data_IF_317756980982
#
_entry.id   IF_317756980982
#
_cell.length_a   1.000
_cell.length_b   1.000
_cell.length_c   1.000
_cell.angle_alpha   90.00
_cell.angle_beta   90.00
_cell.angle_gamma   90.00
#
_symmetry.space_group_name_H-M   'P 1'
#
loop_
_entity.id
_entity.type
_entity.pdbx_description
1 polymer ?
#
# COMPACT_ATOMS: atom_id res chain seq x y z
N UNK A 1 -46.64 -42.74 -20.28
CA UNK A 1 -45.16 -42.74 -19.64
C UNK A 1 -45.15 -41.27 -19.75
N UNK A 2 -44.89 -40.09 -19.04
CA UNK A 2 -45.10 -38.71 -18.94
C UNK A 2 -43.04 -38.75 -18.89
N UNK A 3 -42.66 -37.62 -19.62
CA UNK A 3 -41.31 -37.32 -19.46
C UNK A 3 -41.62 -36.72 -18.26
N UNK A 4 -40.39 -36.77 -17.31
CA UNK A 4 -39.45 -35.98 -15.74
C UNK A 4 -38.96 -35.13 -16.94
N UNK A 5 -39.00 -33.72 -16.73
CA UNK A 5 -38.17 -32.45 -16.94
C UNK A 5 -37.29 -33.18 -16.15
N UNK A 6 -35.87 -32.27 -16.17
CA UNK A 6 -34.44 -31.90 -15.38
C UNK A 6 -34.63 -30.55 -14.75
N UNK A 7 -35.09 -30.74 -13.40
CA UNK A 7 -35.02 -29.49 -12.28
C UNK A 7 -33.03 -29.73 -11.67
N UNK A 8 -32.65 -28.84 -12.49
CA UNK A 8 -31.23 -28.80 -12.55
C UNK A 8 -31.31 -27.31 -11.72
N UNK A 9 -31.24 -27.83 -10.16
CA UNK A 9 -31.09 -26.56 -9.11
C UNK A 9 -29.59 -26.24 -8.99
N UNK A 10 -29.04 -25.47 -10.17
CA UNK A 10 -28.06 -25.02 -10.05
C UNK A 10 -28.09 -23.89 -8.56
N UNK A 11 -28.16 -24.86 -7.53
CA UNK A 11 -27.29 -23.91 -6.34
C UNK A 11 -25.94 -22.89 -6.05
N UNK A 12 -26.48 -21.77 -6.48
CA UNK A 12 -24.91 -20.78 -6.32
C UNK A 12 -24.52 -21.02 -5.26
N UNK A 13 -22.94 -22.09 -4.92
CA UNK A 13 -22.35 -22.00 -4.04
C UNK A 13 -22.25 -20.67 -3.42
N UNK A 14 -22.87 -19.27 -2.48
CA UNK A 14 -22.05 -18.44 -1.68
C UNK A 14 -20.72 -18.32 -1.30
N UNK A 15 -19.69 -18.32 -1.99
CA UNK A 15 -18.53 -17.45 -1.91
C UNK A 15 -18.68 -17.02 -0.84
N UNK A 16 -17.56 -17.75 0.26
CA UNK A 16 -17.26 -17.22 1.57
C UNK A 16 -17.01 -16.10 1.61
N UNK A 17 -17.39 -14.62 2.18
CA UNK A 17 -16.90 -13.33 1.99
C UNK A 17 -15.95 -13.25 3.51
N UNK A 18 -14.92 -12.48 3.32
CA UNK A 18 -14.18 -12.15 4.39
C UNK A 18 -14.81 -10.40 4.46
N UNK A 19 -14.35 -9.78 5.61
CA UNK A 19 -14.80 -8.18 5.85
C UNK A 19 -13.45 -7.47 5.99
N UNK A 20 -13.17 -6.55 5.79
CA UNK A 20 -12.23 -5.32 5.75
C UNK A 20 -12.33 -5.31 6.98
N UNK A 21 -10.92 -5.54 7.46
CA UNK A 21 -10.12 -4.93 9.12
C UNK A 21 -10.45 -3.74 9.21
N UNK A 22 -10.64 -3.21 7.90
CA UNK A 22 -10.64 -1.48 8.64
C UNK A 22 -11.65 -0.57 8.77
N UNK A 23 -12.72 -1.63 8.40
CA UNK A 23 -14.31 -0.87 7.88
C UNK A 23 -15.31 -1.81 9.42
N UNK A 24 -14.82 -1.96 10.33
CA UNK A 24 -15.15 -2.35 11.53
C UNK A 24 -16.49 -1.42 11.66
N UNK A 25 -17.50 -2.28 11.90
CA UNK A 25 -18.98 -1.84 12.12
C UNK A 25 -19.76 -1.45 11.45
N UNK A 26 -19.52 -0.77 9.64
CA UNK A 26 -20.34 -1.23 8.38
C UNK A 26 -20.96 -2.36 8.40
N UNK A 27 -22.46 -2.25 7.98
CA UNK A 27 -23.37 -3.00 7.63
C UNK A 27 -22.83 -4.16 7.86
N UNK A 28 -23.46 -5.33 7.59
CA UNK A 28 -23.00 -6.82 6.83
C UNK A 28 -23.90 -6.58 5.34
N UNK A 29 -23.49 -7.10 3.79
CA UNK A 29 -24.00 -6.74 2.75
C UNK A 29 -23.84 -5.69 2.45
N UNK A 30 -23.06 -4.49 2.73
CA UNK A 30 -22.18 -3.78 1.59
C UNK A 30 -21.20 -4.36 0.63
N UNK A 31 -22.05 -4.71 -0.36
CA UNK A 31 -21.39 -5.53 -1.64
C UNK A 31 -20.84 -4.41 -2.39
N UNK A 32 -19.51 -4.50 -3.21
CA UNK A 32 -19.10 -4.16 -4.47
C UNK A 32 -18.35 -2.70 -3.77
N UNK A 33 -17.79 -1.93 -4.87
CA UNK A 33 -17.03 -1.18 -4.57
C UNK A 33 -17.08 0.21 -4.01
N UNK A 34 -16.25 0.48 -2.91
CA UNK A 34 -16.75 1.48 -1.86
C UNK A 34 -15.34 2.83 -1.81
N UNK A 35 -16.12 3.68 -1.98
CA UNK A 35 -14.71 5.07 -1.83
C UNK A 35 -14.56 6.24 -0.41
N UNK A 36 -13.59 5.41 0.22
CA UNK A 36 -13.17 6.19 1.47
C UNK A 36 -12.04 7.09 0.98
N UNK A 37 -11.52 7.89 2.06
CA UNK A 37 -10.80 9.17 2.10
C UNK A 37 -10.02 9.22 3.20
N UNK A 38 -8.92 8.22 2.79
CA UNK A 38 -7.50 7.82 3.92
C UNK A 38 -6.68 9.41 4.25
N UNK A 39 -6.62 9.52 5.21
CA UNK A 39 -5.73 11.15 5.89
C UNK A 39 -4.73 10.40 6.54
N UNK A 40 -3.44 10.43 6.07
CA UNK A 40 -1.79 10.36 6.48
C UNK A 40 -1.61 11.63 6.51
N UNK A 41 -0.79 11.54 8.08
CA UNK A 41 -0.61 12.89 8.74
C UNK A 41 0.52 12.60 10.05
N UNK A 42 1.24 13.53 9.49
CA UNK A 42 2.96 14.00 10.06
C UNK A 42 2.69 13.95 11.89
N UNK A 43 2.84 14.20 13.06
CA UNK A 43 3.00 14.67 13.93
C UNK A 43 3.82 16.15 14.00
N UNK A 44 2.91 17.51 14.47
CA UNK A 44 2.99 18.30 14.52
C UNK A 44 4.85 18.60 15.19
N UNK A 45 5.90 18.54 14.56
CA UNK A 45 7.38 19.07 15.45
C UNK A 45 6.94 20.66 15.14
N UNK A 46 7.27 20.91 17.06
CA UNK A 46 7.96 22.32 17.71
C UNK A 46 8.47 22.92 16.73
N UNK A 47 8.09 23.79 15.70
CA UNK A 47 9.34 24.42 14.91
C UNK A 47 9.77 25.25 16.19
N UNK A 48 11.43 25.25 16.42
CA UNK A 48 12.08 26.33 17.16
C UNK A 48 12.30 27.14 16.70
N UNK A 49 11.32 28.42 16.94
CA UNK A 49 11.55 29.50 17.15
C UNK A 49 12.54 30.14 17.78
N UNK A 50 13.78 30.28 16.99
CA UNK A 50 14.99 31.43 17.17
C UNK A 50 14.62 32.29 18.40
N UNK A 51 14.30 31.70 19.78
CA UNK A 51 14.92 33.46 20.43
C UNK A 51 15.98 32.76 21.82
N UNK A 52 17.16 33.27 21.52
CA UNK A 52 18.31 32.93 22.03
C UNK A 52 17.34 32.55 23.77
N UNK A 53 17.61 31.39 24.36
CA UNK A 53 18.71 31.10 25.43
C UNK A 53 19.02 29.92 25.63
N UNK A 54 20.03 29.90 26.41
CA UNK A 54 20.93 28.35 26.80
C UNK A 54 20.82 28.00 27.73
N UNK A 55 20.39 26.47 27.29
CA UNK A 55 20.50 25.48 28.00
C UNK A 55 19.90 24.20 27.00
N UNK A 56 21.37 23.45 26.42
CA UNK A 56 21.51 22.74 25.67
C UNK A 56 21.09 21.43 26.59
N UNK A 57 19.92 20.63 26.61
CA UNK A 57 19.91 19.02 26.64
C UNK A 57 18.30 18.86 26.82
N UNK A 58 16.99 19.15 26.34
CA UNK A 58 16.12 18.64 26.63
C UNK A 58 15.14 18.34 25.10
N UNK A 59 15.06 17.22 24.26
CA UNK A 59 13.55 16.21 24.78
C UNK A 59 13.93 15.31 23.53
N UNK A 60 14.23 14.29 23.69
CA UNK A 60 14.47 13.10 23.42
C UNK A 60 13.72 11.80 23.94
N UNK A 61 12.92 12.02 24.91
CA UNK A 61 12.38 11.17 26.29
C UNK A 61 10.66 11.33 25.97
N UNK A 62 10.24 11.13 24.83
CA UNK A 62 8.80 10.45 25.14
C UNK A 62 8.97 9.23 25.74
N UNK A 63 8.58 9.01 27.02
CA UNK A 63 9.14 7.46 27.52
C UNK A 63 8.33 6.66 27.03
N UNK A 64 8.35 5.83 26.36
CA UNK A 64 7.23 5.74 25.52
C UNK A 64 6.90 4.17 26.27
N UNK A 65 5.90 4.08 26.86
CA UNK A 65 5.23 3.05 27.67
C UNK A 65 4.79 2.05 27.07
N UNK A 66 4.96 0.88 27.67
CA UNK A 66 4.08 -0.40 27.53
C UNK A 66 3.03 -1.12 28.07
N UNK A 67 2.25 -1.76 27.77
CA UNK A 67 0.89 -1.77 28.66
C UNK A 67 1.20 -3.20 28.91
N UNK A 68 0.23 -3.99 29.65
CA UNK A 68 0.27 -5.20 30.38
C UNK A 68 0.36 -6.61 29.10
N UNK A 69 0.20 -6.07 27.87
CA UNK A 69 0.44 -6.95 26.81
C UNK A 69 1.80 -6.67 26.06
N UNK A 70 2.37 -5.68 26.52
CA UNK A 70 3.58 -5.59 25.89
C UNK A 70 3.73 -4.65 24.37
N UNK A 71 2.35 -3.71 24.31
CA UNK A 71 2.29 -2.63 23.44
C UNK A 71 3.02 -1.60 23.78
N UNK A 72 2.69 -0.85 22.48
CA UNK A 72 3.14 0.40 22.94
C UNK A 72 1.99 1.35 23.33
N UNK A 73 2.13 1.67 24.12
CA UNK A 73 1.08 2.79 25.17
C UNK A 73 1.48 4.48 23.95
N UNK A 74 0.68 4.61 22.87
CA UNK A 74 0.41 5.76 22.19
C UNK A 74 -0.30 7.03 22.94
N UNK A 75 -0.05 8.01 23.20
CA UNK A 75 -0.59 9.10 23.10
C UNK A 75 -1.64 9.66 21.59
N UNK A 76 -3.01 9.20 22.30
CA UNK A 76 -3.80 9.96 20.95
C UNK A 76 -3.31 11.36 20.37
N UNK A 77 -3.27 11.61 19.28
CA UNK A 77 -2.38 13.02 18.98
C UNK A 77 -4.03 14.18 18.95
N UNK A 78 -4.03 15.04 19.57
CA UNK A 78 -5.05 16.32 20.17
C UNK A 78 -4.39 17.29 19.30
N UNK A 79 -3.99 17.45 18.21
CA UNK A 79 -3.34 18.77 17.96
C UNK A 79 -3.45 18.72 16.37
N UNK A 80 -3.80 20.20 16.00
CA UNK A 80 -4.20 20.22 14.39
C UNK A 80 -2.73 19.32 13.40
N UNK A 81 -2.61 18.77 12.12
CA UNK A 81 -1.29 18.24 11.80
C UNK A 81 -0.69 19.20 10.85
N UNK A 82 0.55 19.24 10.90
CA UNK A 82 1.15 20.26 10.01
C UNK A 82 1.45 19.88 8.64
N UNK A 83 1.26 19.09 8.36
CA UNK A 83 1.67 18.39 6.87
C UNK A 83 0.69 17.07 6.73
N UNK A 84 -0.11 16.78 5.84
CA UNK A 84 -1.46 16.14 6.02
C UNK A 84 -1.69 15.75 4.41
N UNK A 85 -2.13 14.51 4.15
CA UNK A 85 -2.17 13.80 2.84
C UNK A 85 -3.50 13.30 3.04
N UNK A 86 -4.43 13.51 2.06
CA UNK A 86 -5.63 12.98 1.88
C UNK A 86 -5.60 12.39 0.57
N UNK A 87 -5.68 10.53 0.85
CA UNK A 87 -5.79 9.80 -0.68
C UNK A 87 -7.30 9.44 -0.98
N UNK A 88 -8.01 9.31 -2.07
CA UNK A 88 -9.32 8.92 -2.26
C UNK A 88 -8.99 7.26 -2.86
N UNK A 89 -9.38 6.43 -1.88
CA UNK A 89 -9.36 4.92 -2.62
C UNK A 89 -10.49 4.40 -2.99
N UNK A 90 -10.85 3.58 -3.94
CA UNK A 90 -11.99 2.88 -4.12
C UNK A 90 -11.27 1.43 -3.44
N UNK A 91 -12.06 0.89 -3.06
CA UNK A 91 -11.49 -0.43 -2.34
C UNK A 91 -13.46 -1.34 -1.64
N UNK A 92 -13.06 -2.63 -1.91
CA UNK A 92 -14.22 -3.38 -0.94
C UNK A 92 -14.60 -3.37 0.35
N UNK A 93 -15.53 -3.42 0.92
CA UNK A 93 -16.04 -3.40 2.28
C UNK A 93 -15.60 -5.24 2.89
N UNK A 94 -16.22 -5.55 1.93
CA UNK A 94 -16.45 -7.29 1.65
C UNK A 94 -16.11 -7.99 0.77
N UNK A 95 -14.73 -9.26 0.32
CA UNK A 95 -14.56 -9.71 -0.60
C UNK A 95 -14.54 -11.13 -0.65
N UNK A 96 -13.89 -11.90 -1.21
CA UNK A 96 -13.94 -13.78 -1.61
C UNK A 96 -12.60 -13.48 -1.21
N UNK A 97 -11.87 -14.83 -0.61
CA UNK A 97 -10.47 -14.82 -0.62
C UNK A 97 -9.34 -14.62 -2.20
N UNK A 98 -9.85 -14.72 -3.22
CA UNK A 98 -9.53 -14.93 -4.00
C UNK A 98 -9.07 -13.02 -4.69
N UNK A 99 -10.38 -12.46 -3.88
CA UNK A 99 -10.40 -10.91 -4.62
C UNK A 99 -9.94 -10.27 -3.11
N UNK A 100 -9.12 -10.40 -2.22
CA UNK A 100 -8.95 -9.80 -1.04
C UNK A 100 -7.89 -8.55 -1.20
N UNK A 101 -6.96 -8.56 -2.55
CA UNK A 101 -6.63 -7.19 -3.28
C UNK A 101 -7.06 -6.21 -3.28
N UNK A 102 -8.82 -6.20 -3.17
CA UNK A 102 -9.60 -5.18 -2.93
C UNK A 102 -9.99 -4.38 -2.02
N UNK A 103 -9.85 -4.84 -1.07
CA UNK A 103 -9.46 -4.53 0.09
C UNK A 103 -8.56 -3.88 0.73
N UNK A 104 -8.77 -2.34 1.55
CA UNK A 104 -7.32 -1.88 2.26
C UNK A 104 -7.21 -2.62 3.63
N UNK A 105 -5.77 -2.78 3.86
CA UNK A 105 -5.57 -3.31 4.69
C UNK A 105 -4.45 -2.64 6.08
N UNK A 106 -5.03 -3.00 7.03
CA UNK A 106 -4.09 -2.02 8.50
C UNK A 106 -2.91 -2.12 7.98
N UNK A 107 -2.03 -2.95 7.58
CA UNK A 107 -0.66 -2.97 7.14
C UNK A 107 -0.50 -2.00 5.98
N UNK A 108 -1.37 -1.59 4.93
CA UNK A 108 -1.23 -0.33 4.47
C UNK A 108 -1.33 0.98 4.97
N UNK A 109 -1.78 0.71 5.70
CA UNK A 109 -2.03 1.90 6.97
C UNK A 109 -0.94 2.59 7.55
N UNK A 110 -0.23 1.51 8.35
CA UNK A 110 0.82 1.49 9.02
C UNK A 110 2.13 2.14 7.81
N UNK A 111 2.08 1.03 7.03
CA UNK A 111 3.13 1.68 6.08
C UNK A 111 2.97 2.94 5.50
N UNK A 112 1.96 3.50 4.97
CA UNK A 112 1.85 4.94 4.55
C UNK A 112 2.22 5.90 5.83
N UNK A 113 1.93 5.22 6.98
CA UNK A 113 2.50 6.63 7.85
C UNK A 113 4.57 6.41 8.09
N UNK A 114 5.01 5.14 7.81
CA UNK A 114 6.32 4.95 7.54
C UNK A 114 6.69 5.52 6.74
N UNK A 115 6.25 5.76 5.18
CA UNK A 115 6.58 6.29 4.09
C UNK A 115 6.14 7.68 4.62
N UNK A 116 5.69 8.31 4.81
CA UNK A 116 5.25 9.72 5.01
C UNK A 116 6.44 10.28 5.45
N UNK A 117 6.77 9.39 6.64
CA UNK A 117 7.74 10.34 7.73
C UNK A 117 8.95 10.16 7.22
N UNK A 118 9.38 8.98 5.96
CA UNK A 118 10.78 9.13 5.23
C UNK A 118 10.89 9.59 4.12
N UNK A 119 9.31 10.51 3.87
CA UNK A 119 9.22 11.38 2.52
C UNK A 119 9.81 13.22 3.66
N UNK A 120 9.54 12.93 4.78
CA UNK A 120 9.87 14.62 5.19
C UNK A 120 10.84 14.53 6.36
N UNK A 121 11.58 13.19 6.62
CA UNK A 121 12.73 13.13 7.00
C UNK A 121 14.48 13.17 6.53
N UNK A 122 13.65 12.46 5.26
CA UNK A 122 14.96 12.15 4.56
C UNK A 122 14.77 11.88 2.67
N UNK A 123 15.58 12.71 2.47
CA UNK A 123 15.57 12.50 0.77
C UNK A 123 15.52 11.01 -0.28
N UNK A 124 15.47 9.76 0.74
CA UNK A 124 15.91 8.44 -0.05
C UNK A 124 14.58 8.35 -0.92
N UNK A 125 13.95 8.83 -0.80
CA UNK A 125 12.63 8.49 -2.07
C UNK A 125 12.60 9.77 -2.82
N UNK A 126 13.11 10.57 -3.06
CA UNK A 126 13.05 11.65 -4.02
C UNK A 126 13.44 11.27 -5.71
N UNK A 127 13.07 10.88 -6.36
CA UNK A 127 13.22 10.85 -7.75
C UNK A 127 13.71 9.21 -7.82
N UNK A 128 13.08 8.17 -7.20
CA UNK A 128 13.28 6.74 -7.10
C UNK A 128 12.70 6.30 -8.02
N UNK A 129 12.55 4.88 -8.65
CA UNK A 129 11.80 4.12 -9.07
C UNK A 129 11.55 3.49 -7.99
N UNK A 130 10.29 3.29 -7.75
CA UNK A 130 9.62 2.03 -6.81
C UNK A 130 8.66 1.27 -7.71
N UNK A 131 8.77 0.15 -7.11
CA UNK A 131 7.80 -0.94 -7.39
C UNK A 131 7.65 -1.62 -6.21
N UNK A 132 6.06 -1.98 -6.35
CA UNK A 132 5.31 -2.32 -4.88
C UNK A 132 4.60 -4.07 -5.33
N UNK A 133 4.51 -4.78 -4.83
CA UNK A 133 4.40 -6.00 -4.77
C UNK A 133 3.57 -6.44 -3.85
N UNK A 134 2.33 -6.90 -4.51
CA UNK A 134 0.82 -7.15 -3.79
C UNK A 134 0.31 -5.78 -3.63
N UNK A 135 0.40 -4.55 -4.70
CA UNK A 135 -0.12 -3.24 -4.27
C UNK A 135 -1.85 -3.57 -3.61
N UNK A 136 -2.37 -4.69 -4.22
CA UNK A 136 -4.38 -3.88 -4.10
C UNK A 136 -4.70 -2.67 -4.41
N UNK A 137 -4.80 -1.67 -3.42
CA UNK A 137 -5.80 -1.28 -3.98
C UNK A 137 -4.78 0.54 -4.50
N UNK A 138 -3.29 0.06 -3.84
CA UNK A 138 -2.43 0.83 -4.90
C UNK A 138 -2.08 2.23 -3.25
N UNK A 139 -2.67 1.93 -2.08
CA UNK A 139 -2.82 3.12 -1.48
C UNK A 139 -1.30 3.81 -1.10
N UNK A 140 0.03 2.92 -0.90
CA UNK A 140 1.18 3.36 -0.62
C UNK A 140 1.70 3.82 -1.61
N UNK A 141 2.07 2.97 -2.75
CA UNK A 141 2.18 3.64 -3.95
C UNK A 141 1.63 4.74 -4.84
N UNK A 142 0.71 5.15 -4.52
CA UNK A 142 -0.10 6.25 -4.72
C UNK A 142 0.50 7.53 -3.77
N UNK A 143 0.79 7.45 -2.32
CA UNK A 143 1.15 8.16 -1.41
C UNK A 143 2.88 8.37 -1.86
N UNK A 144 3.70 7.52 -2.39
CA UNK A 144 5.17 7.81 -2.49
C UNK A 144 5.23 8.26 -3.88
N UNK A 145 4.23 7.96 -5.35
CA UNK A 145 4.01 8.79 -6.12
C UNK A 145 4.28 10.46 -6.05
N UNK A 146 4.28 10.78 -4.86
CA UNK A 146 4.29 12.57 -4.79
C UNK A 146 5.85 12.70 -4.74
N UNK A 147 6.68 11.79 -4.32
CA UNK A 147 7.94 11.91 -4.32
C UNK A 147 8.97 11.07 -5.34
N UNK A 148 8.72 10.34 -5.67
CA UNK A 148 9.33 9.26 -6.57
C UNK A 148 9.31 9.87 -7.90
N UNK A 149 9.81 9.41 -8.84
CA UNK A 149 9.89 9.56 -10.47
C UNK A 149 9.08 8.52 -10.93
N UNK A 150 9.04 7.76 -10.59
CA UNK A 150 8.50 6.42 -11.18
C UNK A 150 7.81 5.24 -10.17
N UNK A 151 6.32 5.14 -10.20
CA UNK A 151 5.92 3.70 -9.33
C UNK A 151 5.20 2.92 -10.02
N UNK A 152 5.89 1.72 -10.00
CA UNK A 152 5.39 0.57 -10.49
C UNK A 152 4.53 -0.22 -9.40
N UNK A 153 3.04 0.26 -9.35
CA UNK A 153 2.04 -1.03 -8.52
C UNK A 153 1.72 -2.38 -9.50
N UNK A 154 2.44 -3.45 -8.50
CA UNK A 154 2.00 -4.79 -9.21
C UNK A 154 1.19 -5.68 -8.21
N UNK A 155 0.44 -6.30 -8.76
CA UNK A 155 -0.60 -7.50 -8.15
C UNK A 155 -1.12 -8.19 -9.25
N UNK A 156 -1.64 -9.24 -8.90
CA UNK A 156 -2.52 -10.49 -9.73
C UNK A 156 -3.76 -10.46 -9.31
N UNK A 157 -4.19 -10.36 -10.82
CA UNK A 157 -5.97 -10.64 -10.68
C UNK A 157 -6.32 -9.25 -11.64
N UNK A 158 -6.95 -9.32 -12.78
CA UNK A 158 -7.71 -8.21 -13.58
C UNK A 158 -8.48 -7.26 -13.16
N UNK A 159 -9.41 -7.88 -11.75
CA UNK A 159 -10.40 -6.68 -11.39
C UNK A 159 -9.13 -5.82 -9.97
N UNK A 160 -8.35 -6.54 -9.47
CA UNK A 160 -7.47 -6.21 -8.82
C UNK A 160 -6.91 -4.83 -9.28
N UNK A 161 -6.16 -5.03 -10.78
CA UNK A 161 -5.10 -4.63 -11.18
C UNK A 161 -6.26 -2.90 -11.17
N UNK A 162 -7.33 -3.50 -12.35
CA UNK A 162 -8.48 -2.16 -12.68
C UNK A 162 -8.82 -1.21 -11.63
N UNK A 163 -9.21 -1.88 -10.60
CA UNK A 163 -9.29 -0.81 -9.25
C UNK A 163 -7.77 0.11 -8.62
N UNK A 164 -6.76 -1.00 -9.14
CA UNK A 164 -5.70 -0.39 -8.63
C UNK A 164 -5.41 1.07 -9.51
N UNK A 165 -6.10 0.65 -11.34
CA UNK A 165 -5.62 1.99 -11.73
C UNK A 165 -6.23 2.93 -11.29
N UNK A 166 -7.71 2.41 -11.42
CA UNK A 166 -8.68 3.70 -11.04
C UNK A 166 -8.52 4.84 -9.67
N UNK A 167 -7.72 3.87 -8.96
CA UNK A 167 -6.87 4.78 -7.92
C UNK A 167 -5.82 5.49 -8.17
N UNK A 168 -5.28 5.21 -8.98
CA UNK A 168 -4.16 6.40 -9.53
C UNK A 168 -4.57 7.41 -10.38
N UNK A 169 -5.97 7.42 -10.97
CA UNK A 169 -6.53 8.26 -11.62
C UNK A 169 -7.42 9.25 -10.87
N UNK A 170 -8.21 8.72 -9.36
CA UNK A 170 -8.57 9.02 -8.70
C UNK A 170 -7.59 9.83 -8.17
N UNK A 171 -6.29 10.04 -7.60
CA UNK A 171 -5.41 10.74 -7.19
C UNK A 171 -4.13 11.44 -8.02
N UNK A 172 -4.26 11.31 -9.10
CA UNK A 172 -3.86 11.80 -10.26
C UNK A 172 -3.26 13.18 -9.98
N UNK A 173 -3.76 13.79 -9.36
CA UNK A 173 -4.08 15.38 -9.46
C UNK A 173 -2.80 15.38 -8.27
N UNK A 174 -2.57 14.20 -7.35
CA UNK A 174 -1.55 14.65 -6.06
C UNK A 174 -0.02 14.56 -6.39
N UNK A 175 0.38 13.93 -7.82
CA UNK A 175 1.40 14.29 -8.02
C UNK A 175 2.42 15.11 -8.46
N UNK A 176 3.69 14.71 -8.34
CA UNK A 176 4.41 15.84 -8.08
C UNK A 176 4.96 16.52 -9.76
N UNK A 177 3.80 16.37 -10.92
CA UNK A 177 3.52 16.37 -12.51
C UNK A 177 4.66 16.15 -13.51
N UNK A 178 5.54 15.32 -13.04
CA UNK A 178 6.72 14.23 -13.39
C UNK A 178 6.49 12.89 -13.17
N UNK A 179 5.90 12.55 -11.95
CA UNK A 179 5.82 11.01 -11.83
C UNK A 179 4.99 10.15 -12.53
N UNK A 180 5.63 9.00 -12.67
CA UNK A 180 5.04 7.66 -14.06
C UNK A 180 4.17 6.69 -12.83
N UNK A 181 3.10 6.80 -12.33
CA UNK A 181 2.48 5.65 -12.38
C UNK A 181 1.87 4.42 -13.11
N UNK A 182 2.58 3.49 -12.85
CA UNK A 182 2.39 1.92 -13.69
C UNK A 182 1.53 1.10 -12.66
N UNK A 183 0.69 0.55 -13.16
CA UNK A 183 -0.27 -0.58 -12.53
C UNK A 183 0.32 -1.98 -13.60
N UNK A 184 1.12 -2.55 -13.15
CA UNK A 184 1.00 -3.96 -14.01
C UNK A 184 1.15 -5.05 -13.47
N UNK A 185 0.62 -5.97 -13.83
CA UNK A 185 0.52 -7.71 -13.40
C UNK A 185 1.88 -8.31 -12.83
N UNK A 186 1.82 -8.71 -11.81
CA UNK A 186 2.96 -9.51 -11.77
C UNK A 186 2.30 -11.07 -10.77
N UNK A 187 2.43 -11.93 -11.19
CA UNK A 187 1.80 -12.91 -10.74
C UNK A 187 3.29 -13.99 -10.28
N UNK A 188 2.90 -14.05 -8.88
CA UNK A 188 4.19 -14.59 -7.64
C UNK A 188 4.39 -16.05 -8.25
N UNK A 189 3.26 -17.05 -8.74
CA UNK A 189 2.95 -18.32 -9.01
C UNK A 189 3.72 -18.42 -10.20
N UNK A 190 4.38 -17.59 -11.12
CA UNK A 190 4.64 -17.35 -12.46
C UNK A 190 6.31 -17.71 -11.90
N UNK A 191 7.30 -18.22 -13.43
CA UNK A 191 8.74 -18.47 -12.64
C UNK A 191 9.36 -17.62 -13.26
N UNK A 192 10.41 -16.80 -12.28
CA UNK A 192 11.19 -15.61 -12.60
C UNK A 192 12.43 -15.93 -13.12
N UNK A 193 12.62 -15.23 -14.44
CA UNK A 193 12.65 -14.14 -15.06
C UNK A 193 10.55 -13.50 -15.59
N UNK A 194 9.72 -13.10 -15.26
CA UNK A 194 8.59 -12.75 -16.05
C UNK A 194 8.83 -12.42 -17.77
N UNK A 195 8.36 -13.53 -18.19
CA UNK A 195 8.52 -13.88 -20.08
C UNK A 195 7.90 -12.21 -20.93
N UNK A 196 9.17 -11.50 -20.65
CA UNK A 196 9.45 -10.18 -21.60
C UNK A 196 9.19 -10.98 -23.32
N UNK A 197 7.96 -10.16 -23.47
CA UNK A 197 7.77 -9.97 -25.01
C UNK A 197 8.37 -9.08 -25.51
N UNK A 198 8.98 -9.47 -26.60
CA UNK A 198 9.91 -7.94 -27.25
C UNK A 198 9.22 -7.53 -27.88
N UNK A 199 8.79 -6.33 -26.98
CA UNK A 199 8.35 -4.68 -27.48
C UNK A 199 9.34 -3.98 -27.15
N UNK A 200 9.98 -2.47 -27.77
CA UNK A 200 11.04 -2.30 -28.40
C UNK A 200 11.10 -1.22 -27.39
N UNK A 201 11.91 -1.48 -26.52
CA UNK A 201 12.69 -0.30 -25.61
C UNK A 201 14.09 -0.12 -25.11
N UNK A 202 14.85 0.59 -25.92
CA UNK A 202 16.24 1.05 -25.74
C UNK A 202 16.56 1.56 -24.23
N UNK A 203 17.24 1.31 -23.11
CA UNK A 203 17.70 1.92 -22.22
C UNK A 203 17.90 0.91 -20.73
N UNK A 204 19.43 0.61 -21.02
CA UNK A 204 20.04 -0.05 -19.78
C UNK A 204 20.38 1.09 -19.21
N UNK A 205 19.06 1.86 -18.35
CA UNK A 205 19.57 2.42 -17.03
C UNK A 205 19.56 1.86 -16.15
N UNK A 206 20.34 2.05 -14.81
CA UNK A 206 20.18 1.35 -13.60
C UNK A 206 19.85 2.32 -12.54
N UNK A 207 18.59 1.82 -12.87
CA UNK A 207 17.41 2.28 -11.44
C UNK A 207 17.63 1.90 -10.38
N UNK A 208 17.46 3.41 -9.24
CA UNK A 208 17.54 2.86 -7.31
C UNK A 208 16.25 2.35 -7.44
N UNK A 209 15.96 1.23 -7.11
CA UNK A 209 14.63 0.28 -7.13
C UNK A 209 14.60 0.26 -5.84
N UNK A 210 13.20 0.94 -5.13
CA UNK A 210 12.59 0.29 -3.90
C UNK A 210 11.82 -0.34 -3.80
N UNK A 211 11.75 -1.51 -3.24
CA UNK A 211 10.56 -2.50 -2.99
C UNK A 211 9.66 -2.26 -1.95
N UNK A 212 8.39 -2.17 -2.15
CA UNK A 212 7.48 -2.06 -0.85
C UNK A 212 6.71 -3.88 -1.32
N UNK A 213 7.08 -4.61 -0.25
CA UNK A 213 6.30 -5.80 -1.00
C UNK A 213 5.89 -6.54 -0.05
N UNK A 214 4.77 -7.25 -0.37
CA UNK A 214 4.00 -8.39 0.81
C UNK A 214 4.61 -9.84 0.19
N UNK A 215 4.72 -10.57 1.34
CA UNK A 215 4.73 -12.04 0.93
C UNK A 215 5.40 -13.01 1.59
N UNK A 216 4.96 -14.38 1.77
CA UNK A 216 5.86 -15.73 2.65
C UNK A 216 6.83 -16.34 2.32
N UNK A 217 7.77 -16.58 3.04
CA UNK A 217 9.18 -17.13 2.62
C UNK A 217 10.09 -17.68 1.61
N UNK A 218 9.18 -17.83 0.34
CA UNK A 218 9.86 -18.31 -0.39
C UNK A 218 10.23 -16.57 -1.31
N UNK A 219 9.88 -15.71 -0.99
CA UNK A 219 9.98 -14.58 -1.55
C UNK A 219 11.34 -13.54 -1.42
N UNK A 220 11.97 -14.16 -0.39
CA UNK A 220 13.34 -13.06 0.10
C UNK A 220 14.00 -13.29 -0.90
N UNK A 221 14.51 -14.38 -1.33
CA UNK A 221 15.57 -15.17 -2.61
C UNK A 221 15.36 -14.52 -3.66
N UNK A 222 13.84 -14.56 -4.02
CA UNK A 222 13.78 -13.50 -5.39
C UNK A 222 13.59 -12.34 -5.41
N UNK A 223 13.36 -11.52 -4.15
CA UNK A 223 13.65 -10.29 -4.20
C UNK A 223 15.01 -9.81 -4.77
N UNK A 224 16.11 -10.40 -3.47
CA UNK A 224 17.49 -10.55 -3.56
C UNK A 224 18.00 -10.61 -5.36
N UNK A 225 17.06 -11.16 -6.02
CA UNK A 225 18.13 -11.13 -7.40
C UNK A 225 17.49 -10.07 -8.36
N UNK A 226 16.11 -9.45 -7.90
CA UNK A 226 15.48 -8.75 -8.61
C UNK A 226 16.87 -7.37 -7.82
N UNK A 227 17.54 -7.28 -6.69
CA UNK A 227 17.58 -5.81 -6.59
C UNK A 227 19.05 -5.57 -6.44
N UNK A 228 20.05 -6.48 -7.34
CA UNK A 228 21.12 -5.45 -7.78
C UNK A 228 21.87 -5.14 -6.43
N UNK A 229 22.56 -3.71 -6.64
CA UNK A 229 23.08 -3.43 -5.67
C UNK A 229 22.93 -2.26 -4.88
N UNK A 230 21.82 -1.74 -5.74
CA UNK A 230 20.83 -0.41 -4.33
C UNK A 230 19.56 -1.09 -3.03
N UNK A 231 19.58 0.20 -2.24
CA UNK A 231 19.29 -0.07 -0.91
C UNK A 231 17.52 0.28 -0.98
N UNK A 232 16.64 -0.44 -0.72
CA UNK A 232 15.51 -0.17 0.41
C UNK A 232 14.39 -1.31 -0.09
N UNK A 233 14.33 -2.05 0.61
CA UNK A 233 13.54 -3.33 0.84
C UNK A 233 12.79 -2.92 1.80
N UNK A 234 11.00 -2.69 2.09
CA UNK A 234 10.42 -2.58 3.07
C UNK A 234 9.56 -4.05 2.84
N UNK A 235 9.50 -4.90 3.52
CA UNK A 235 8.90 -5.95 3.67
C UNK A 235 7.53 -5.82 4.58
N UNK A 236 6.46 -5.85 4.45
CA UNK A 236 5.20 -5.94 5.08
C UNK A 236 4.44 -7.56 5.07
N UNK A 237 4.77 -8.31 6.29
CA UNK A 237 3.93 -10.15 6.22
C UNK A 237 2.86 -9.71 6.72
N UNK A 238 1.67 -10.26 5.76
CA UNK A 238 0.06 -10.91 6.00
C UNK A 238 -0.07 -11.97 5.24
N UNK A 239 -0.11 -13.15 5.60
CA UNK A 239 -1.33 -13.98 5.81
C UNK A 239 -1.37 -15.10 6.96
N UNK A 240 -3.10 -14.93 6.91
CA UNK A 240 -3.23 -15.98 7.86
C UNK A 240 -2.69 -17.47 7.99
#
# INVERSE_FOLDING_TARGET
MSRQMNDVETATAEEEQVMSEVHLGCPPGLSGPHISHFTISLPSCKSADASKNEDETASMNQTIGVDEDGDLVLSRRNKPFSHCHRLTIRHNITSSIPSVGLQVWKAELVLCDFVLHKMSTSSEYDRIVALELGAGTGLVGILLARVAETVFLTDHGDEILENCAKNVDLNSGLFNGRAAVQVRELDWMSPWPPRVSPSKSPLNKRWDIVLVGSAKHLMVEDSQKMLGSTRVCLFIFFYK
#
